data_IF_376670084606
#
_entry.id   IF_376670084606
#
_cell.length_a   1.000
_cell.length_b   1.000
_cell.length_c   1.000
_cell.angle_alpha   90.00
_cell.angle_beta   90.00
_cell.angle_gamma   90.00
#
_symmetry.space_group_name_H-M   'P 1'
#
loop_
_entity.id
_entity.type
_entity.pdbx_description
1 polymer ?
#
# COMPACT_ATOMS: atom_id res chain seq x y z
N UNK A 1 -3.81 -23.39 -10.44
CA UNK A 1 -3.41 -21.81 -11.12
C UNK A 1 -5.04 -21.12 -10.21
N UNK A 2 -6.32 -21.22 -10.89
CA UNK A 2 -7.70 -20.82 -10.12
C UNK A 2 -7.37 -20.81 -8.44
N UNK A 3 -7.39 -21.79 -8.28
CA UNK A 3 -7.04 -21.90 -6.89
C UNK A 3 -6.40 -20.55 -5.81
N UNK A 4 -5.19 -20.48 -6.55
CA UNK A 4 -4.26 -19.69 -6.19
C UNK A 4 -4.25 -17.95 -6.54
N UNK A 5 -5.38 -18.19 -7.84
CA UNK A 5 -5.90 -16.49 -7.85
C UNK A 5 -6.71 -15.83 -7.37
N UNK A 6 -7.30 -16.61 -6.84
CA UNK A 6 -8.56 -16.65 -6.07
C UNK A 6 -8.26 -16.34 -4.35
N UNK A 7 -7.50 -17.04 -3.65
CA UNK A 7 -7.03 -17.08 -2.39
C UNK A 7 -6.19 -15.87 -2.47
N UNK A 8 -5.16 -15.35 -3.18
CA UNK A 8 -4.65 -13.99 -3.38
C UNK A 8 -5.52 -12.78 -3.92
N UNK A 9 -6.60 -12.72 -4.09
CA UNK A 9 -8.26 -11.85 -4.81
C UNK A 9 -7.62 -11.33 -5.72
N UNK A 10 -7.02 -11.73 -6.88
CA UNK A 10 -7.05 -11.16 -8.25
C UNK A 10 -8.20 -11.58 -8.72
N UNK A 11 -8.69 -12.33 -8.38
CA UNK A 11 -10.00 -13.19 -9.56
C UNK A 11 -11.36 -11.80 -9.21
N UNK A 12 -11.45 -10.96 -7.79
CA UNK A 12 -12.80 -11.02 -7.07
C UNK A 12 -12.35 -8.65 -7.44
N UNK A 13 -12.70 -8.43 -8.30
CA UNK A 13 -13.37 -6.62 -8.79
C UNK A 13 -14.63 -6.13 -8.19
N UNK A 14 -14.11 -5.45 -7.19
CA UNK A 14 -15.33 -4.54 -6.33
C UNK A 14 -15.26 -3.03 -7.23
N UNK A 15 -16.68 -2.72 -7.31
CA UNK A 15 -16.55 -1.11 -7.38
C UNK A 15 -16.08 -0.71 -6.11
N UNK A 16 -14.79 -0.80 -5.56
CA UNK A 16 -14.31 0.02 -4.64
C UNK A 16 -14.47 1.59 -4.35
N UNK A 17 -14.01 2.06 -5.50
CA UNK A 17 -14.28 3.81 -5.95
C UNK A 17 -15.51 4.45 -5.51
N UNK A 18 -16.36 3.68 -5.17
CA UNK A 18 -17.61 4.37 -4.22
C UNK A 18 -17.66 4.32 -3.40
N UNK A 19 -16.80 3.32 -2.77
CA UNK A 19 -17.08 2.94 -1.15
C UNK A 19 -16.51 4.64 0.04
N UNK A 20 -17.16 5.28 0.93
CA UNK A 20 -16.75 6.34 1.70
C UNK A 20 -15.68 6.04 2.07
N UNK A 21 -15.13 5.17 2.72
CA UNK A 21 -13.63 4.30 3.63
C UNK A 21 -12.65 4.64 2.39
N UNK A 22 -12.88 3.96 0.97
CA UNK A 22 -11.58 4.06 0.40
C UNK A 22 -11.90 5.74 -0.28
N UNK A 23 -12.50 6.24 -0.49
CA UNK A 23 -12.26 7.76 -0.51
C UNK A 23 -11.89 8.38 0.23
N UNK A 24 -11.98 8.28 1.55
CA UNK A 24 -11.69 8.91 2.84
C UNK A 24 -9.99 8.10 2.65
N UNK A 25 -9.66 7.02 2.39
CA UNK A 25 -8.25 6.47 2.26
C UNK A 25 -7.38 7.24 0.95
N UNK A 26 -8.14 7.97 0.06
CA UNK A 26 -7.88 8.84 -0.45
C UNK A 26 -7.01 10.26 -0.16
N UNK A 27 -8.93 11.18 0.41
CA UNK A 27 -8.27 11.96 0.99
C UNK A 27 -7.20 12.13 2.39
N UNK A 28 -6.44 10.43 2.75
CA UNK A 28 -5.73 10.75 4.15
C UNK A 28 -4.26 10.14 3.07
N UNK A 29 -4.77 10.38 1.77
CA UNK A 29 -3.33 10.22 0.89
C UNK A 29 -2.94 11.50 0.50
N UNK A 30 -3.62 12.56 0.06
CA UNK A 30 -3.61 13.79 -0.30
C UNK A 30 -3.33 15.30 0.74
N UNK A 31 -4.11 14.45 2.22
CA UNK A 31 -3.67 15.33 3.63
C UNK A 31 -1.85 14.88 4.40
N UNK A 32 -1.74 13.69 4.02
CA UNK A 32 -0.28 13.46 3.90
C UNK A 32 0.71 14.02 3.24
N UNK A 33 0.33 14.06 1.79
CA UNK A 33 0.86 15.20 0.66
C UNK A 33 1.43 16.49 1.19
N UNK A 34 -0.01 16.96 1.80
CA UNK A 34 0.01 17.98 1.86
C UNK A 34 1.08 18.39 3.52
N UNK A 35 0.89 17.92 4.49
CA UNK A 35 1.94 17.20 5.16
C UNK A 35 3.28 17.66 4.83
N UNK A 36 3.74 16.63 4.12
CA UNK A 36 4.93 15.95 3.72
C UNK A 36 5.44 17.39 2.98
N UNK A 37 5.07 18.11 2.15
CA UNK A 37 5.21 19.39 1.97
C UNK A 37 5.60 20.37 2.75
N UNK A 38 4.79 20.53 4.12
CA UNK A 38 5.32 21.07 5.86
C UNK A 38 6.43 20.60 5.82
N UNK A 39 6.92 19.49 6.05
CA UNK A 39 8.18 18.67 6.36
C UNK A 39 9.40 18.40 5.80
N UNK A 40 9.33 18.75 4.63
CA UNK A 40 9.90 18.06 3.40
C UNK A 40 10.41 18.96 2.22
N UNK A 41 11.47 20.01 2.06
CA UNK A 41 11.60 20.35 0.63
C UNK A 41 10.73 19.42 -0.35
N UNK A 42 10.26 20.27 -1.16
CA UNK A 42 9.87 19.90 -2.19
C UNK A 42 11.03 19.78 -3.58
N UNK A 43 11.00 18.69 -4.46
CA UNK A 43 11.46 18.84 -5.51
C UNK A 43 10.55 17.90 -6.86
N UNK A 44 9.68 18.89 -7.07
CA UNK A 44 8.70 18.07 -7.75
C UNK A 44 9.47 17.64 -9.11
N UNK A 45 8.82 16.66 -9.86
CA UNK A 45 9.38 15.85 -10.45
C UNK A 45 9.22 17.12 -12.24
N UNK A 46 9.92 16.71 -13.29
CA UNK A 46 9.20 17.30 -14.45
C UNK A 46 8.80 16.43 -15.21
N UNK A 47 7.49 16.88 -15.91
CA UNK A 47 6.72 16.34 -16.45
C UNK A 47 7.33 14.60 -17.82
N UNK A 48 8.64 15.18 -17.67
CA UNK A 48 9.27 14.10 -18.54
C UNK A 48 9.08 12.49 -17.86
N UNK A 49 9.79 12.91 -16.69
CA UNK A 49 10.00 12.17 -15.51
C UNK A 49 8.53 11.16 -14.81
N UNK A 50 7.33 11.80 -15.47
CA UNK A 50 6.74 10.37 -15.09
C UNK A 50 6.53 9.52 -15.90
N UNK A 51 6.97 9.84 -17.52
CA UNK A 51 6.76 8.30 -18.13
C UNK A 51 7.79 7.57 -17.99
N UNK A 52 9.18 8.23 -17.21
CA UNK A 52 10.27 7.19 -17.16
C UNK A 52 10.66 6.11 -16.74
N UNK A 53 11.52 5.21 -16.63
CA UNK A 53 11.10 3.75 -16.66
C UNK A 53 11.23 3.88 -14.26
N UNK A 54 12.20 4.52 -13.74
CA UNK A 54 12.14 4.77 -12.62
C UNK A 54 11.35 4.71 -11.85
N UNK A 55 10.41 5.91 -12.59
CA UNK A 55 9.00 6.20 -11.69
C UNK A 55 7.62 5.30 -12.20
N UNK A 56 7.18 4.79 -13.37
CA UNK A 56 6.80 3.30 -13.14
C UNK A 56 7.33 2.52 -12.50
N UNK A 57 8.52 1.93 -12.23
CA UNK A 57 9.12 0.95 -11.53
C UNK A 57 8.77 1.54 -9.96
N UNK A 58 8.77 2.44 -9.52
CA UNK A 58 8.62 3.01 -8.06
C UNK A 58 6.76 2.56 -7.85
N UNK A 59 6.40 3.56 -8.32
CA UNK A 59 4.93 3.67 -8.50
C UNK A 59 3.83 2.89 -9.19
N UNK A 60 4.20 1.42 -10.28
CA UNK A 60 3.51 1.03 -10.84
C UNK A 60 4.33 -0.62 -10.65
N UNK A 61 4.81 -0.86 -10.85
CA UNK A 61 5.62 -2.32 -10.75
C UNK A 61 6.12 -2.89 -9.50
N UNK A 62 6.93 -1.66 -8.53
CA UNK A 62 6.83 -2.24 -7.30
C UNK A 62 5.93 -2.28 -6.58
N UNK A 63 5.00 -1.34 -5.88
CA UNK A 63 3.89 -1.75 -5.49
C UNK A 63 2.70 -3.07 -5.96
N UNK A 64 2.78 -3.33 -6.91
CA UNK A 64 2.01 -4.05 -7.27
C UNK A 64 2.89 -5.48 -7.28
N UNK A 65 3.76 -5.57 -6.90
CA UNK A 65 4.63 -6.95 -6.94
C UNK A 65 4.59 -6.95 -4.71
N UNK A 66 4.88 -5.92 -4.58
CA UNK A 66 4.70 -6.22 -2.61
C UNK A 66 3.48 -6.12 -2.75
N UNK A 67 2.29 -5.88 -3.16
CA UNK A 67 0.85 -5.90 -2.83
C UNK A 67 0.26 -7.46 -2.90
N UNK A 68 0.57 -7.54 -4.11
CA UNK A 68 0.85 -9.23 -4.32
C UNK A 68 1.39 -10.39 -3.35
N UNK A 69 2.84 -9.72 -2.58
CA UNK A 69 3.76 -10.69 -1.77
C UNK A 69 3.04 -10.73 -0.59
N UNK A 70 2.93 -9.55 -0.01
CA UNK A 70 2.22 -8.96 1.70
C UNK A 70 1.31 -9.52 1.55
N UNK A 71 -0.10 -8.58 0.63
CA UNK A 71 -1.20 -8.65 0.71
C UNK A 71 -1.86 -10.33 0.31
N UNK A 72 -1.52 -10.54 -1.21
CA UNK A 72 -1.94 -12.09 -1.79
C UNK A 72 -1.40 -12.80 -0.83
N UNK A 73 -0.55 -13.43 -1.03
CA UNK A 73 0.55 -14.35 -0.10
C UNK A 73 0.55 -14.38 1.11
N UNK A 74 1.32 -13.15 1.71
CA UNK A 74 1.36 -13.27 3.07
C UNK A 74 0.13 -13.35 4.31
N UNK A 75 -0.48 -11.92 3.87
CA UNK A 75 -1.92 -11.89 4.63
C UNK A 75 -3.16 -12.85 4.04
N UNK A 76 -2.82 -13.27 2.89
CA UNK A 76 -3.80 -14.54 2.51
C UNK A 76 -3.14 -15.76 3.60
N UNK A 77 -2.47 -16.29 3.40
CA UNK A 77 -1.95 -17.34 4.31
C UNK A 77 -2.12 -17.38 5.71
N UNK A 78 -2.11 -16.33 6.28
CA UNK A 78 -2.34 -15.95 8.27
C UNK A 78 -3.85 -15.55 8.21
N UNK A 79 -4.68 -15.26 7.23
CA UNK A 79 -6.17 -15.05 7.39
C UNK A 79 -6.95 -15.94 8.05
N UNK A 80 -6.50 -17.21 7.41
CA UNK A 80 -7.11 -18.35 8.10
C UNK A 80 -6.87 -18.72 9.56
N UNK A 81 -5.87 -18.19 10.16
CA UNK A 81 -5.31 -18.73 11.05
C UNK A 81 -6.01 -18.01 12.74
N UNK A 82 -6.40 -18.78 13.88
CA UNK A 82 -7.16 -18.18 15.19
C UNK A 82 -6.61 -17.09 15.44
N UNK A 83 -5.40 -16.31 15.75
CA UNK A 83 -5.42 -15.13 15.82
C UNK A 83 -5.22 -14.00 14.43
N UNK A 84 -5.29 -14.87 12.83
CA UNK A 84 -5.24 -13.84 11.94
C UNK A 84 -6.36 -13.18 12.08
N UNK A 85 -7.50 -13.93 12.37
CA UNK A 85 -9.18 -13.73 12.28
C UNK A 85 -9.48 -12.54 13.26
N UNK A 86 -8.51 -12.46 14.54
CA UNK A 86 -8.71 -11.54 14.96
C UNK A 86 -8.71 -10.24 14.57
N UNK A 87 -10.09 -9.34 15.00
CA UNK A 87 -9.98 -8.15 14.61
C UNK A 87 -10.27 -7.13 15.56
N UNK A 88 -9.01 -5.71 16.13
CA UNK A 88 -9.58 -4.61 16.75
C UNK A 88 -9.60 -3.47 15.46
N UNK A 89 -11.04 -2.47 15.89
CA UNK A 89 -11.71 -1.54 15.01
C UNK A 89 -11.15 -1.69 13.33
N UNK A 90 -11.16 -3.20 13.22
CA UNK A 90 -11.23 -3.45 11.48
C UNK A 90 -9.94 -3.65 11.25
N UNK A 91 -8.71 -3.77 12.47
CA UNK A 91 -7.52 -4.02 11.63
C UNK A 91 -7.46 -5.66 12.33
N UNK A 92 -7.05 -6.76 11.40
CA UNK A 92 -6.94 -7.87 11.60
C UNK A 92 -5.79 -8.13 12.54
N UNK A 93 -5.63 -9.82 12.86
CA UNK A 93 -4.19 -9.66 13.07
C UNK A 93 -3.39 -10.12 11.71
N UNK A 94 -3.60 -10.88 11.36
CA UNK A 94 -2.90 -11.03 9.69
C UNK A 94 -2.56 -9.95 9.26
N UNK A 95 -3.00 -8.24 8.59
CA UNK A 95 -3.06 -7.13 8.03
C UNK A 95 -2.14 -6.55 9.38
N UNK A 96 -2.10 -6.53 10.83
CA UNK A 96 -1.09 -6.13 11.43
C UNK A 96 0.41 -7.22 11.60
N UNK A 97 0.33 -8.42 11.62
CA UNK A 97 1.81 -9.51 11.31
C UNK A 97 1.76 -8.47 10.34
N UNK A 98 1.49 -8.99 9.32
CA UNK A 98 1.99 -8.86 7.59
C UNK A 98 2.79 -6.87 7.79
N UNK A 99 1.62 -6.31 8.31
CA UNK A 99 2.42 -4.52 8.17
C UNK A 99 3.40 -4.73 8.77
N UNK A 100 3.83 -5.20 9.64
CA UNK A 100 5.18 -5.05 10.88
C UNK A 100 6.18 -5.77 10.06
N UNK A 101 5.47 -7.21 9.48
CA UNK A 101 6.93 -7.62 7.92
C UNK A 101 7.30 -6.63 6.80
N UNK A 102 6.31 -5.95 6.51
CA UNK A 102 6.37 -4.91 5.34
C UNK A 102 7.72 -4.14 6.12
N UNK A 103 7.07 -3.05 7.04
CA UNK A 103 7.96 -2.38 7.61
C UNK A 103 9.49 -2.45 8.34
N UNK A 104 9.56 -3.94 8.57
CA UNK A 104 10.41 -4.70 8.44
C UNK A 104 11.59 -4.16 7.58
N UNK A 105 11.22 -5.05 6.17
CA UNK A 105 11.76 -5.03 5.42
C UNK A 105 12.33 -3.42 4.34
N UNK A 106 11.52 -2.60 5.08
CA UNK A 106 11.87 -0.80 4.65
C UNK A 106 12.82 -0.33 5.03
N UNK A 107 13.21 -0.79 6.43
CA UNK A 107 14.69 -1.03 7.40
C UNK A 107 16.03 -1.04 6.33
N UNK A 108 15.76 -1.97 5.50
CA UNK A 108 17.60 -2.03 4.88
C UNK A 108 17.24 -0.96 3.44
N UNK A 109 16.17 -0.23 3.15
CA UNK A 109 16.55 0.86 1.82
C UNK A 109 15.92 1.96 2.63
N UNK A 110 15.62 2.33 3.70
CA UNK A 110 14.99 3.55 4.28
C UNK A 110 15.58 4.25 5.74
N UNK A 111 15.85 5.01 6.22
CA UNK A 111 16.05 5.82 7.27
C UNK A 111 14.95 5.23 8.26
N UNK A 112 15.48 5.08 9.50
CA UNK A 112 14.02 4.67 10.60
C UNK A 112 13.31 4.94 10.98
N UNK A 113 12.83 6.28 10.73
CA UNK A 113 11.69 6.91 11.07
C UNK A 113 11.04 7.03 9.97
N UNK A 114 11.66 6.77 8.71
CA UNK A 114 10.51 6.54 7.15
C UNK A 114 10.22 5.19 7.04
N UNK A 115 11.00 4.07 7.45
CA UNK A 115 10.78 3.25 7.60
C UNK A 115 9.55 2.45 8.37
N UNK A 116 9.54 3.31 9.61
CA UNK A 116 8.54 2.78 10.73
C UNK A 116 6.94 3.75 10.04
N UNK A 117 7.26 4.49 9.77
CA UNK A 117 5.70 5.45 9.10
C UNK A 117 5.00 4.71 8.03
N UNK A 118 5.84 3.86 6.78
CA UNK A 118 4.93 3.26 6.24
C UNK A 118 4.13 2.24 7.06
N UNK A 119 4.49 1.70 7.75
CA UNK A 119 3.61 0.64 8.77
C UNK A 119 2.18 1.03 8.67
N UNK A 120 1.34 2.37 8.85
CA UNK A 120 0.60 3.28 8.34
C UNK A 120 -0.36 2.95 7.56
N UNK A 121 0.03 3.00 6.41
CA UNK A 121 -0.47 3.14 4.94
C UNK A 121 -0.37 1.62 4.82
N UNK A 122 0.10 0.92 4.85
CA UNK A 122 0.55 -0.83 5.04
C UNK A 122 -0.59 -1.07 5.61
N UNK A 123 -0.90 -0.66 7.20
CA UNK A 123 -2.05 -1.18 7.84
C UNK A 123 -3.38 -0.48 6.98
N UNK A 124 -3.54 0.27 6.15
CA UNK A 124 -4.67 0.97 5.46
C UNK A 124 -5.16 0.09 4.49
N UNK A 125 -3.77 -0.40 3.32
CA UNK A 125 -4.06 -1.20 2.35
C UNK A 125 -4.36 -3.01 2.71
N UNK A 126 -3.54 -2.86 4.15
CA UNK A 126 -4.16 -4.31 4.42
C UNK A 126 -5.58 -4.33 4.94
N UNK A 127 -6.40 -3.29 5.57
CA UNK A 127 -7.94 -3.34 5.49
C UNK A 127 -8.44 -3.55 4.49
N UNK A 128 -8.09 -2.51 3.43
CA UNK A 128 -8.72 -2.71 2.20
C UNK A 128 -8.75 -4.26 1.55
N UNK A 129 -7.76 -4.84 2.02
CA UNK A 129 -7.59 -6.27 1.31
C UNK A 129 -8.33 -7.00 2.34
N UNK A 130 -8.70 -7.22 3.57
CA UNK A 130 -9.59 -7.98 3.91
C UNK A 130 -10.94 -7.61 3.97
N UNK A 131 -11.28 -6.19 3.62
CA UNK A 131 -12.65 -5.63 3.40
C UNK A 131 -13.60 -5.98 2.13
N UNK A 132 -12.64 -5.93 0.91
CA UNK A 132 -13.24 -6.65 -0.29
C UNK A 132 -12.46 -7.53 -0.67
N UNK A 133 -12.26 -8.73 0.09
CA UNK A 133 -11.48 -9.99 -0.15
C UNK A 133 -10.51 -9.77 -1.55
N UNK A 134 -10.02 -8.55 -1.80
CA UNK A 134 -9.50 -8.30 -3.72
C UNK A 134 -7.70 -7.61 -2.72
N UNK A 135 -6.74 -7.64 -3.91
CA UNK A 135 -5.68 -6.78 -4.16
C UNK A 135 -6.34 -5.27 -4.53
N UNK A 136 -6.94 -5.59 -5.54
CA UNK A 136 -7.19 -3.68 -6.60
C UNK A 136 -7.16 -3.20 -5.72
N UNK A 137 -7.97 -2.59 -4.46
CA UNK A 137 -8.27 -1.42 -3.86
C UNK A 137 -6.83 -1.42 -3.49
N UNK A 138 -5.83 -2.29 -2.13
CA UNK A 138 -4.24 -2.27 -2.06
C UNK A 138 -3.91 -1.94 -2.87
N UNK A 139 -3.77 -2.29 -3.82
CA UNK A 139 -2.69 -1.68 -4.89
C UNK A 139 -2.98 -0.18 -5.50
N UNK A 140 -4.31 -0.03 -6.01
CA UNK A 140 -4.63 1.08 -6.45
C UNK A 140 -3.66 2.46 -5.06
N UNK A 141 -3.90 2.12 -4.02
CA UNK A 141 -4.07 2.66 -2.97
C UNK A 141 -2.34 2.98 -2.60
N UNK A 142 -1.34 1.96 -2.81
CA UNK A 142 -0.06 1.99 -3.20
C UNK A 142 0.52 2.49 -4.35
N UNK A 143 -0.11 2.52 -4.61
CA UNK A 143 0.30 3.50 -6.56
C UNK A 143 0.12 4.98 -5.85
N UNK A 144 -1.33 5.07 -5.38
CA UNK A 144 -1.86 6.77 -5.20
C UNK A 144 -0.69 7.05 -4.57
N UNK A 145 -0.48 7.00 -3.63
CA UNK A 145 0.57 7.07 -1.98
C UNK A 145 1.73 7.13 -2.60
N UNK A 146 2.49 6.26 -3.17
CA UNK A 146 3.80 6.49 -3.75
C UNK A 146 3.78 7.52 -5.12
N UNK A 147 2.60 7.61 -5.80
CA UNK A 147 2.74 8.00 -7.42
C UNK A 147 2.86 9.88 -6.42
N UNK A 148 1.98 10.72 -5.52
CA UNK A 148 2.44 11.76 -5.05
C UNK A 148 3.22 11.73 -4.26
N UNK A 149 4.03 10.84 -3.59
CA UNK A 149 4.94 11.47 -2.74
C UNK A 149 6.11 11.59 -3.66
N UNK A 150 6.63 10.74 -4.99
CA UNK A 150 7.52 10.87 -5.67
C UNK A 150 7.51 11.97 -6.84
N UNK A 151 5.44 12.18 -7.01
CA UNK A 151 5.65 13.38 -7.52
C UNK A 151 6.31 14.44 -6.89
N UNK A 152 5.96 14.24 -5.86
CA UNK A 152 6.44 16.25 -4.79
C UNK A 152 8.01 16.25 -4.29
N UNK A 153 8.69 14.79 -4.14
CA UNK A 153 10.06 14.70 -3.19
C UNK A 153 10.91 14.78 -4.97
N UNK A 154 10.49 13.79 -6.40
CA UNK A 154 11.10 13.76 -7.27
C UNK A 154 11.90 11.88 -6.62
N UNK A 155 12.56 11.66 -7.70
CA UNK A 155 13.00 10.46 -8.00
C UNK A 155 14.77 9.92 -7.51
N UNK A 156 14.82 9.00 -6.39
CA UNK A 156 15.95 8.93 -5.36
C UNK A 156 16.57 9.02 -6.59
N UNK A 157 18.22 9.31 -6.50
CA UNK A 157 19.41 9.46 -7.56
C UNK A 157 20.28 8.33 -6.99
#
# INVERSE_FOLDING_TARGET
MRKLIHEIGLDIFTPFYKDPPFLLALGAGGFFWLLLAQVQPLTPMAPRQIFSTPFLFLVVWQPWFEEILFRGFLQGTWADHPRGKRSFFGITGANALVSLLFTIMHFWTHPPLWAVSVFFPSLLFGYFRDRYGSLYPSIFLHMFYNGGYFFLTGLPA
#
